data_IF_114241764484
#
_entry.id   IF_114241764484
#
_cell.length_a   1.000
_cell.length_b   1.000
_cell.length_c   1.000
_cell.angle_alpha   90.00
_cell.angle_beta   90.00
_cell.angle_gamma   90.00
#
_symmetry.space_group_name_H-M   'P 1'
#
loop_
_entity.id
_entity.type
_entity.pdbx_description
1 polymer ?
#
# COMPACT_ATOMS: atom_id res chain seq x y z
N UNK A 1 18.32 7.12 -49.03
CA UNK A 1 17.13 7.40 -48.32
C UNK A 1 17.69 7.22 -46.78
N UNK A 2 17.58 7.77 -45.78
CA UNK A 2 17.97 7.71 -44.53
C UNK A 2 17.17 6.65 -43.41
N UNK A 3 17.09 5.58 -43.49
CA UNK A 3 15.97 5.23 -41.90
C UNK A 3 17.00 5.26 -40.65
N UNK A 4 16.66 6.32 -40.26
CA UNK A 4 16.64 6.75 -38.72
C UNK A 4 15.53 5.35 -38.41
N UNK A 5 16.37 4.88 -37.39
CA UNK A 5 15.24 4.12 -36.47
C UNK A 5 15.92 4.15 -34.71
N UNK A 6 15.29 5.00 -34.43
CA UNK A 6 15.17 5.20 -32.89
C UNK A 6 15.61 3.77 -31.95
N UNK A 7 16.58 2.88 -31.21
CA UNK A 7 16.49 2.37 -30.41
C UNK A 7 15.90 3.16 -28.83
N UNK A 8 14.66 3.45 -28.69
CA UNK A 8 14.15 3.78 -27.54
C UNK A 8 13.79 2.72 -26.20
N UNK A 9 14.60 3.19 -25.29
CA UNK A 9 14.38 2.90 -24.13
C UNK A 9 13.08 1.39 -23.80
N UNK A 10 13.61 0.41 -23.61
CA UNK A 10 13.09 -0.14 -22.23
C UNK A 10 14.00 -0.84 -21.51
N UNK A 11 13.90 0.05 -20.35
CA UNK A 11 15.29 -0.75 -18.85
C UNK A 11 13.70 -1.57 -18.02
N UNK A 12 13.80 -2.93 -18.63
CA UNK A 12 13.17 -3.83 -18.00
C UNK A 12 13.39 -3.98 -16.71
N UNK A 13 12.49 -3.85 -15.79
CA UNK A 13 12.32 -4.22 -14.32
C UNK A 13 12.23 -5.69 -13.77
N UNK A 14 12.90 -5.69 -13.39
CA UNK A 14 13.07 -7.36 -12.97
C UNK A 14 11.80 -8.32 -11.78
N UNK A 15 10.63 -9.01 -12.39
CA UNK A 15 10.22 -9.63 -11.40
C UNK A 15 8.46 -9.51 -11.93
N UNK A 16 8.53 -10.87 -12.67
CA UNK A 16 7.04 -11.04 -12.83
C UNK A 16 6.53 -12.25 -11.63
N UNK A 17 6.36 -12.09 -10.72
CA UNK A 17 5.20 -13.06 -10.07
C UNK A 17 4.75 -13.96 -10.27
N UNK A 18 4.73 -15.42 -10.49
CA UNK A 18 4.37 -16.41 -11.04
C UNK A 18 2.51 -16.46 -10.42
N UNK A 19 1.82 -16.78 -11.96
CA UNK A 19 0.15 -17.14 -11.73
C UNK A 19 0.11 -18.53 -11.00
N UNK A 20 0.23 -18.47 -9.82
CA UNK A 20 -0.10 -19.64 -8.67
C UNK A 20 -0.75 -19.54 -7.90
N UNK A 21 -2.13 -19.91 -8.00
CA UNK A 21 -2.97 -20.81 -7.07
C UNK A 21 -3.02 -20.40 -6.10
N UNK A 22 -4.19 -20.08 -6.15
CA UNK A 22 -4.94 -20.18 -4.36
C UNK A 22 -4.67 -20.66 -2.80
N UNK A 23 -3.54 -19.34 -2.28
CA UNK A 23 -2.24 -19.79 -1.55
C UNK A 23 -2.75 -18.73 -0.69
N UNK A 24 -2.85 -19.35 0.90
CA UNK A 24 -2.85 -18.28 2.19
C UNK A 24 -1.79 -17.31 2.08
N UNK A 25 -2.11 -16.39 2.95
CA UNK A 25 -0.92 -15.34 2.47
C UNK A 25 0.53 -15.49 2.87
N UNK A 26 1.73 -15.68 2.71
CA UNK A 26 2.73 -16.20 2.84
C UNK A 26 2.85 -15.20 3.49
N UNK A 27 3.24 -15.53 4.83
CA UNK A 27 4.05 -14.47 5.85
C UNK A 27 5.34 -13.88 5.27
N UNK A 28 6.47 -14.82 4.44
CA UNK A 28 7.64 -13.86 3.69
C UNK A 28 6.95 -12.68 2.97
N UNK A 29 6.27 -13.17 2.32
CA UNK A 29 5.48 -12.37 1.29
C UNK A 29 5.03 -10.52 1.63
N UNK A 30 4.20 -11.67 3.69
CA UNK A 30 3.60 -9.84 3.32
C UNK A 30 4.44 -9.31 3.85
N UNK A 31 5.95 -9.75 4.80
CA UNK A 31 7.14 -8.65 4.88
C UNK A 31 7.50 -7.78 3.92
N UNK A 32 8.37 -9.03 2.66
CA UNK A 32 8.24 -7.97 1.80
C UNK A 32 8.04 -6.98 1.25
N UNK A 33 6.49 -7.12 1.34
CA UNK A 33 5.82 -5.83 0.41
C UNK A 33 5.55 -4.66 1.44
N UNK A 34 5.02 -5.04 2.74
CA UNK A 34 5.35 -3.91 3.98
C UNK A 34 6.94 -3.09 3.79
N UNK A 35 7.94 -3.64 3.50
CA UNK A 35 9.52 -3.36 3.54
C UNK A 35 9.05 -2.08 1.87
N UNK A 36 8.58 -2.99 0.61
CA UNK A 36 8.58 -2.30 -0.54
C UNK A 36 7.73 -0.92 -0.53
N UNK A 37 6.55 -1.30 -0.18
CA UNK A 37 5.66 -0.23 0.19
C UNK A 37 6.09 1.04 1.25
N UNK A 38 7.08 0.99 2.71
CA UNK A 38 7.27 2.04 3.09
C UNK A 38 8.53 2.61 2.22
N UNK A 39 9.36 1.78 1.49
CA UNK A 39 10.71 1.96 0.41
C UNK A 39 10.30 3.11 -0.82
N UNK A 40 8.96 2.88 -1.07
CA UNK A 40 8.43 3.37 -2.10
C UNK A 40 7.91 4.96 -1.99
N UNK A 41 7.68 4.91 -0.58
CA UNK A 41 7.33 6.24 -0.01
C UNK A 41 8.57 7.00 0.65
N UNK A 42 9.95 6.54 0.58
CA UNK A 42 10.97 6.96 0.98
C UNK A 42 10.98 7.03 2.05
N UNK A 43 10.16 6.69 3.07
CA UNK A 43 10.12 7.24 4.88
C UNK A 43 11.08 5.77 5.42
N UNK A 44 11.48 6.46 6.74
CA UNK A 44 12.13 5.58 7.13
C UNK A 44 11.42 5.09 8.52
N UNK A 45 11.77 3.40 8.75
CA UNK A 45 10.30 3.09 9.94
C UNK A 45 10.42 3.46 10.96
N UNK A 46 10.98 4.57 11.14
CA UNK A 46 10.46 5.20 12.55
C UNK A 46 9.49 6.36 12.29
N UNK A 47 9.58 6.78 11.30
CA UNK A 47 8.67 7.93 10.84
C UNK A 47 7.08 7.45 9.95
N UNK A 48 7.29 5.67 9.41
CA UNK A 48 6.23 4.71 9.34
C UNK A 48 5.28 4.47 10.93
N UNK A 49 6.60 4.24 11.62
CA UNK A 49 5.66 3.40 12.99
C UNK A 49 5.22 5.16 13.49
N UNK A 50 5.36 6.11 13.61
CA UNK A 50 4.82 7.42 14.09
C UNK A 50 3.90 7.22 13.33
N UNK A 51 3.34 7.33 12.41
CA UNK A 51 2.00 7.39 11.54
C UNK A 51 1.01 6.51 11.47
N UNK A 52 1.61 5.05 11.98
CA UNK A 52 0.67 3.74 12.06
C UNK A 52 0.65 4.09 13.85
N UNK A 53 1.21 4.66 14.42
CA UNK A 53 0.90 4.54 15.81
C UNK A 53 1.24 2.49 16.66
N UNK A 54 2.36 2.74 16.05
CA UNK A 54 3.00 1.24 16.66
C UNK A 54 4.48 1.70 16.84
N UNK A 55 4.79 0.55 17.45
CA UNK A 55 6.39 0.73 18.21
C UNK A 55 7.83 0.50 16.54
N UNK A 56 8.29 0.92 16.86
CA UNK A 56 9.54 0.72 15.63
C UNK A 56 10.08 -0.73 15.67
N UNK A 57 10.12 -1.11 17.06
CA UNK A 57 10.79 -2.70 16.81
C UNK A 57 9.62 -3.62 16.97
N UNK A 58 8.37 -2.90 16.73
CA UNK A 58 7.43 -4.10 16.37
C UNK A 58 7.59 -4.01 14.44
N UNK A 59 7.64 -2.84 13.73
CA UNK A 59 7.71 -2.83 12.35
C UNK A 59 8.74 -3.47 12.08
N UNK A 60 9.85 -3.55 12.82
CA UNK A 60 11.29 -4.03 12.53
C UNK A 60 11.50 -5.82 12.52
N UNK A 61 10.36 -6.10 13.74
CA UNK A 61 10.11 -7.98 13.64
C UNK A 61 9.63 -8.12 12.58
N UNK A 62 8.48 -6.92 12.14
CA UNK A 62 7.45 -7.35 10.42
C UNK A 62 8.37 -7.10 9.59
N UNK A 63 9.34 -6.56 9.33
CA UNK A 63 10.22 -6.60 8.03
C UNK A 63 11.17 -7.28 8.07
N UNK A 64 11.68 -8.16 8.94
CA UNK A 64 12.69 -9.08 9.39
C UNK A 64 12.40 -10.37 8.82
N UNK A 65 13.54 -11.00 8.06
CA UNK A 65 12.97 -12.25 7.26
C UNK A 65 13.01 -13.35 8.96
N UNK A 66 13.91 -12.97 10.15
CA UNK A 66 14.26 -14.41 10.35
C UNK A 66 13.43 -14.58 11.99
N UNK A 67 12.05 -13.18 11.48
CA UNK A 67 10.81 -13.57 12.54
C UNK A 67 9.49 -14.00 11.87
N UNK A 68 8.72 -15.03 12.62
CA UNK A 68 7.65 -15.38 11.79
C UNK A 68 6.34 -14.27 12.25
N UNK A 69 6.26 -13.40 12.96
CA UNK A 69 5.32 -12.95 13.11
C UNK A 69 4.60 -11.59 12.20
N UNK A 70 3.34 -11.70 12.11
CA UNK A 70 2.67 -10.98 11.22
C UNK A 70 1.98 -9.86 12.20
N UNK A 71 1.80 -8.84 10.90
CA UNK A 71 0.87 -7.89 11.75
C UNK A 71 -0.53 -8.34 12.48
N UNK A 72 -1.16 -7.97 12.99
CA UNK A 72 -2.58 -8.22 13.24
C UNK A 72 -3.17 -7.25 11.96
N UNK A 73 -4.57 -7.80 11.77
CA UNK A 73 -5.93 -7.18 11.06
C UNK A 73 -5.38 -5.37 11.14
N UNK A 74 -5.21 -5.17 12.20
CA UNK A 74 -5.42 -3.96 12.63
C UNK A 74 -4.81 -2.75 11.87
N UNK A 75 -3.10 -3.34 12.26
CA UNK A 75 -1.74 -3.26 12.30
C UNK A 75 -1.64 -2.81 10.91
N UNK A 76 -2.47 -4.12 10.34
CA UNK A 76 -2.53 -3.80 8.05
C UNK A 76 -3.14 -3.14 7.56
N UNK A 77 -4.19 -2.57 8.18
CA UNK A 77 -4.69 -1.53 7.80
C UNK A 77 -4.06 0.04 7.95
N UNK A 78 -3.55 0.40 9.38
CA UNK A 78 -2.67 1.16 9.77
C UNK A 78 -1.75 1.01 8.72
N UNK A 79 -1.13 0.56 8.30
CA UNK A 79 0.37 0.86 7.08
C UNK A 79 -0.26 0.72 6.08
N UNK A 80 -1.26 0.21 5.77
CA UNK A 80 -2.05 0.24 4.36
C UNK A 80 -2.19 1.48 4.00
N UNK A 81 -2.79 2.77 5.28
CA UNK A 81 -3.11 4.05 4.80
C UNK A 81 -2.05 4.70 5.01
N UNK A 82 -0.85 4.36 5.71
CA UNK A 82 0.47 5.19 5.94
C UNK A 82 1.04 5.18 4.47
N UNK A 83 1.09 3.80 4.03
CA UNK A 83 1.81 3.69 2.57
C UNK A 83 0.73 3.98 1.44
N UNK A 84 -0.48 4.64 1.44
CA UNK A 84 -1.17 4.91 0.35
C UNK A 84 -1.80 3.68 -0.23
N UNK A 85 -1.37 1.98 -0.01
CA UNK A 85 -2.05 0.86 -0.63
C UNK A 85 -3.06 0.34 -0.05
N UNK A 86 -3.15 -0.85 -0.75
CA UNK A 86 -4.41 -1.70 -0.36
C UNK A 86 -3.96 -2.64 0.31
N UNK A 87 -4.95 -3.34 1.40
CA UNK A 87 -4.22 -4.56 2.31
C UNK A 87 -3.88 -5.29 1.20
N UNK A 88 -4.93 -6.07 0.02
CA UNK A 88 -4.43 -6.93 -0.55
C UNK A 88 -3.45 -6.94 -1.37
N UNK A 89 -3.14 -5.64 -1.94
CA UNK A 89 -1.53 -5.87 -2.04
C UNK A 89 -0.72 -6.24 -0.69
N UNK A 90 -0.77 -5.54 0.41
CA UNK A 90 0.21 -6.23 1.57
C UNK A 90 0.16 -7.47 1.60
N UNK A 91 -1.30 -8.15 1.64
CA UNK A 91 -1.45 -9.26 1.67
C UNK A 91 -0.86 -10.63 0.53
N UNK A 92 -0.54 -10.01 -0.76
CA UNK A 92 0.23 -10.68 -1.55
C UNK A 92 -1.39 -11.50 -2.18
N UNK A 93 -2.20 -10.60 -2.18
CA UNK A 93 -3.62 -11.09 -3.16
C UNK A 93 -3.96 -10.76 -4.07
N UNK A 94 -2.84 -9.39 -4.40
CA UNK A 94 -2.62 -8.37 -5.60
C UNK A 94 -1.55 -7.88 -6.09
N UNK A 95 -1.04 -8.12 -7.11
CA UNK A 95 0.42 -6.88 -7.48
C UNK A 95 -0.16 -5.46 -7.93
N UNK A 96 -1.34 -4.97 -7.82
CA UNK A 96 -1.66 -3.90 -7.60
C UNK A 96 -1.77 -3.18 -6.48
N UNK A 97 -0.74 -2.17 -6.22
CA UNK A 97 -0.43 -1.47 -5.16
C UNK A 97 -2.07 -0.48 -4.76
N UNK A 98 -2.33 0.21 -5.86
CA UNK A 98 -3.48 0.73 -5.13
C UNK A 98 -4.68 -0.17 -5.64
N UNK A 99 -5.67 -0.44 -5.07
CA UNK A 99 -7.41 -0.59 -5.15
C UNK A 99 -7.25 0.64 -6.51
N UNK A 100 -7.25 0.64 -7.57
CA UNK A 100 -8.03 1.79 -8.57
C UNK A 100 -9.05 2.16 -8.36
N UNK A 101 -9.53 3.58 -8.46
CA UNK A 101 -10.23 4.37 -7.64
C UNK A 101 -11.95 3.88 -6.80
N UNK A 102 -11.51 3.15 -5.70
CA UNK A 102 -12.11 3.03 -5.47
C UNK A 102 -13.11 4.10 -4.61
N UNK A 103 -13.80 4.67 -4.89
CA UNK A 103 -14.18 5.87 -4.36
C UNK A 103 -13.89 5.59 -2.77
N UNK A 104 -13.53 6.91 -1.73
CA UNK A 104 -13.61 7.69 -1.14
C UNK A 104 -15.09 8.04 -1.39
N UNK A 105 -16.09 7.29 -0.94
CA UNK A 105 -17.83 8.11 -1.02
C UNK A 105 -17.46 9.25 0.30
N UNK A 106 -17.42 10.47 -1.32
CA UNK A 106 -17.59 11.42 -0.74
C UNK A 106 -18.85 11.96 -0.31
N UNK A 107 -19.14 10.99 0.62
CA UNK A 107 -20.98 11.98 1.27
C UNK A 107 -20.85 11.91 2.42
N UNK A 108 -19.73 12.11 3.08
CA UNK A 108 -19.99 12.96 4.72
C UNK A 108 -19.09 13.78 4.30
N UNK A 109 -19.03 15.13 3.78
CA UNK A 109 -18.64 16.27 4.28
C UNK A 109 -19.58 17.30 3.21
N UNK A 110 -20.46 17.59 3.06
CA UNK A 110 -21.36 18.74 2.89
C UNK A 110 -22.30 19.19 3.78
N UNK A 111 -22.03 19.69 4.78
CA UNK A 111 -22.94 20.44 5.56
C UNK A 111 -21.71 21.49 4.85
N UNK A 112 -23.31 23.03 5.54
CA UNK A 112 -23.01 24.33 5.07
C UNK A 112 -22.82 24.33 3.69
N UNK A 113 -24.33 24.34 3.22
CA UNK A 113 -24.56 26.24 2.31
C UNK A 113 -26.43 26.01 2.39
N UNK A 114 -26.75 27.23 3.69
CA UNK A 114 -27.74 28.06 3.19
C UNK A 114 -28.80 27.59 2.64
N UNK A 115 -30.32 27.72 3.52
CA UNK A 115 -31.52 28.05 3.81
C UNK A 115 -31.97 28.70 4.37
N UNK A 116 -32.18 30.36 4.88
CA UNK A 116 -32.72 30.30 5.89
C UNK A 116 -34.30 29.95 6.68
N UNK A 117 -34.98 30.16 8.09
CA UNK A 117 -36.05 29.89 8.44
C UNK A 117 -37.13 31.09 8.09
N UNK A 118 -38.13 30.63 7.33
CA UNK A 118 -39.05 31.35 7.52
C UNK A 118 -40.40 30.80 6.60
N UNK A 119 -41.09 30.41 6.96
CA UNK A 119 -42.51 30.31 6.54
C UNK A 119 -44.04 30.06 7.34
N UNK A 120 -44.61 31.27 8.03
CA UNK A 120 -45.41 31.50 8.64
C UNK A 120 -45.84 30.67 9.73
#
# INVERSE_FOLDING_TARGET
ISTLSNVDAAHTPPNQPKATVRTDPDCQEVKRRLRVARNALGISQREATQRAGISQSVLEKYESRDNLRLPSTRQLFRLAEVYGVAIDYLLGRTDQPALGPATRTSALGQVEQSASPDLS
#
